data_IF_229406225695
#
_entry.id   IF_229406225695
#
_cell.length_a   1.000
_cell.length_b   1.000
_cell.length_c   1.000
_cell.angle_alpha   90.00
_cell.angle_beta   90.00
_cell.angle_gamma   90.00
#
_symmetry.space_group_name_H-M   'P 1'
#
loop_
_entity.id
_entity.type
_entity.pdbx_description
1 polymer ?
#
# COMPACT_ATOMS: atom_id res chain seq x y z
N UNK A 1 -7.62 0.23 18.01
CA UNK A 1 -7.60 -0.77 16.95
C UNK A 1 -9.16 -0.61 17.00
N UNK A 2 -9.67 -0.20 15.63
CA UNK A 2 -11.14 -0.15 15.01
C UNK A 2 -11.91 -1.55 15.04
N UNK A 3 -13.26 -1.71 15.31
CA UNK A 3 -13.43 -3.04 15.41
C UNK A 3 -14.84 -2.22 13.97
N UNK A 4 -14.64 -3.02 12.95
CA UNK A 4 -15.43 -2.80 11.97
C UNK A 4 -16.69 -4.10 12.06
N UNK A 5 -18.34 -3.46 12.14
CA UNK A 5 -19.43 -4.59 12.24
C UNK A 5 -20.29 -4.73 11.03
N UNK A 6 -20.21 -5.49 10.22
CA UNK A 6 -20.72 -5.59 8.64
C UNK A 6 -22.45 -5.06 9.05
N UNK A 7 -22.39 -3.92 8.52
CA UNK A 7 -23.78 -3.09 8.76
C UNK A 7 -23.29 -1.75 9.96
N UNK A 8 -22.55 -1.39 9.87
CA UNK A 8 -22.27 0.00 10.97
C UNK A 8 -21.30 0.41 10.47
N UNK A 9 -21.28 1.73 9.82
CA UNK A 9 -20.56 2.38 9.53
C UNK A 9 -19.38 2.22 9.71
N UNK A 10 -18.71 2.17 8.40
CA UNK A 10 -16.60 2.08 8.37
C UNK A 10 -16.73 3.60 8.19
N UNK A 11 -15.51 3.60 8.79
CA UNK A 11 -15.16 5.18 8.92
C UNK A 11 -15.00 5.18 6.71
N UNK A 12 -16.38 5.88 6.79
CA UNK A 12 -16.49 6.55 5.74
C UNK A 12 -14.69 7.04 4.76
N UNK A 13 -14.48 6.20 4.18
CA UNK A 13 -13.61 6.96 2.84
C UNK A 13 -14.66 8.24 2.43
N UNK A 14 -14.66 9.27 3.50
CA UNK A 14 -15.70 10.19 3.10
C UNK A 14 -15.08 10.64 1.57
N UNK A 15 -16.01 10.40 0.46
CA UNK A 15 -15.40 11.37 -0.74
C UNK A 15 -15.52 12.36 -0.44
N UNK A 16 -14.51 12.75 -0.39
CA UNK A 16 -13.90 14.17 -0.35
C UNK A 16 -12.14 14.47 0.39
N UNK A 17 -11.80 13.72 1.02
CA UNK A 17 -10.71 14.44 1.91
C UNK A 17 -9.59 13.45 1.78
N UNK A 18 -8.39 13.53 2.14
CA UNK A 18 -7.09 13.11 1.72
C UNK A 18 -6.74 13.15 3.60
N UNK A 19 -6.93 11.91 3.86
CA UNK A 19 -6.79 11.54 5.43
C UNK A 19 -4.75 10.69 5.72
N UNK A 20 -4.77 11.23 6.76
CA UNK A 20 -3.19 10.70 7.45
C UNK A 20 -3.99 9.58 8.75
N UNK A 21 -3.13 8.39 8.37
CA UNK A 21 -3.35 7.68 9.23
C UNK A 21 -2.48 7.48 10.09
N UNK A 22 -1.93 7.69 11.13
CA UNK A 22 -0.58 7.04 12.08
C UNK A 22 -0.46 5.47 12.15
N UNK A 23 0.27 5.10 11.77
CA UNK A 23 0.63 3.29 12.18
C UNK A 23 1.51 3.54 13.23
N UNK A 24 2.92 4.06 13.23
CA UNK A 24 3.52 3.36 14.86
C UNK A 24 4.40 5.06 14.85
N UNK A 25 4.61 5.42 16.27
CA UNK A 25 5.60 5.62 16.80
C UNK A 25 5.12 7.93 16.13
N UNK A 26 6.60 8.28 16.39
CA UNK A 26 6.26 9.65 15.98
C UNK A 26 5.74 10.51 14.75
N UNK A 27 4.65 11.45 14.81
CA UNK A 27 4.35 11.95 13.10
C UNK A 27 4.26 13.04 13.40
N UNK A 28 4.70 14.03 12.71
CA UNK A 28 4.44 15.55 12.65
C UNK A 28 4.16 16.05 11.07
N UNK A 29 2.80 16.78 11.75
CA UNK A 29 2.41 17.34 10.53
C UNK A 29 3.02 19.04 10.28
N UNK A 30 3.33 19.96 9.75
CA UNK A 30 3.21 21.08 9.70
C UNK A 30 2.13 21.82 8.28
N UNK A 31 1.43 22.43 8.96
CA UNK A 31 0.49 23.12 8.06
C UNK A 31 1.01 24.27 7.17
N UNK A 32 0.00 24.16 6.21
CA UNK A 32 0.61 24.81 5.43
C UNK A 32 0.44 26.67 6.12
N UNK A 33 0.70 27.78 5.57
CA UNK A 33 1.31 29.02 6.04
C UNK A 33 1.39 29.06 7.88
N UNK A 34 1.53 28.05 8.61
CA UNK A 34 1.80 28.26 10.35
C UNK A 34 3.23 28.46 9.99
N UNK A 35 4.06 28.59 11.18
CA UNK A 35 5.19 28.39 11.48
C UNK A 35 5.66 27.74 12.53
N UNK A 36 4.71 26.54 12.84
CA UNK A 36 5.09 25.44 13.83
C UNK A 36 4.69 24.36 13.18
N UNK A 37 5.93 23.20 13.94
CA UNK A 37 5.25 21.79 13.57
C UNK A 37 4.97 21.24 14.92
N UNK A 38 3.44 20.26 14.89
CA UNK A 38 2.89 19.82 15.99
C UNK A 38 2.84 18.14 15.50
N UNK A 39 2.27 17.53 16.64
CA UNK A 39 2.25 16.20 16.57
C UNK A 39 1.10 15.62 15.77
N UNK A 40 0.94 15.10 14.77
CA UNK A 40 -0.01 14.51 13.62
C UNK A 40 -1.04 13.76 14.79
N UNK A 41 -2.87 14.01 14.41
CA UNK A 41 -4.01 13.41 14.94
C UNK A 41 -4.07 12.57 13.96
N UNK A 42 -4.18 10.94 14.73
CA UNK A 42 -4.94 10.28 13.82
C UNK A 42 -5.87 10.47 12.77
N UNK A 43 -6.34 10.31 11.90
CA UNK A 43 -7.12 10.11 10.81
C UNK A 43 -7.47 11.72 10.60
N UNK A 44 -6.66 12.61 10.82
CA UNK A 44 -7.02 13.82 10.27
C UNK A 44 -6.49 14.29 8.82
N UNK A 45 -7.34 15.68 8.26
CA UNK A 45 -7.56 15.57 6.76
C UNK A 45 -6.32 16.78 6.57
N UNK A 46 -5.48 16.02 5.72
CA UNK A 46 -4.25 16.87 5.21
C UNK A 46 -4.86 17.59 4.04
N UNK A 47 -4.31 18.90 3.79
CA UNK A 47 -4.02 19.75 2.67
C UNK A 47 -3.08 19.69 1.63
N UNK A 48 -3.93 20.69 0.20
CA UNK A 48 -2.40 21.26 -0.45
C UNK A 48 -1.48 21.85 0.20
N UNK A 49 0.12 21.77 0.34
CA UNK A 49 1.07 22.63 1.18
C UNK A 49 1.25 21.86 2.20
N UNK A 50 0.70 21.36 3.04
CA UNK A 50 0.69 20.60 3.92
C UNK A 50 2.11 19.55 4.14
N UNK A 51 3.16 19.49 4.90
CA UNK A 51 4.33 18.73 5.31
C UNK A 51 3.78 17.65 6.26
N UNK A 52 3.98 16.70 6.15
CA UNK A 52 4.53 15.41 7.15
C UNK A 52 5.49 14.50 7.00
N UNK A 53 6.08 14.34 8.16
CA UNK A 53 7.52 13.78 8.47
C UNK A 53 7.10 12.54 9.82
N UNK A 54 7.80 11.83 9.35
CA UNK A 54 7.89 10.43 10.15
C UNK A 54 9.43 10.64 11.22
N UNK A 55 9.17 10.53 12.57
CA UNK A 55 10.52 9.93 13.19
C UNK A 55 10.87 8.83 13.20
N UNK A 56 11.65 8.28 13.53
CA UNK A 56 12.73 6.59 13.54
C UNK A 56 11.76 5.45 14.16
N UNK A 57 10.76 5.89 14.81
CA UNK A 57 9.96 4.57 14.94
C UNK A 57 8.45 4.88 14.20
N UNK A 58 9.01 6.16 13.50
CA UNK A 58 7.47 6.50 13.05
C UNK A 58 6.97 5.34 11.34
N UNK A 59 5.54 5.88 11.74
CA UNK A 59 5.21 4.91 10.20
C UNK A 59 3.95 5.93 10.08
N UNK A 60 3.38 5.94 9.13
CA UNK A 60 2.00 6.22 8.64
C UNK A 60 1.45 5.94 7.25
N UNK A 61 0.77 6.46 6.95
CA UNK A 61 -0.34 5.94 5.24
C UNK A 61 -0.89 7.00 5.29
N UNK A 62 -0.65 7.83 4.04
CA UNK A 62 -1.67 8.68 3.80
C UNK A 62 -2.99 7.85 2.03
N UNK A 63 -4.18 8.50 2.64
CA UNK A 63 -5.20 8.17 2.03
C UNK A 63 -5.47 8.81 0.93
N UNK A 64 -5.48 9.12 -0.07
CA UNK A 64 -5.78 10.14 -0.99
C UNK A 64 -7.46 9.98 -1.49
N UNK A 65 -8.22 11.17 -1.73
CA UNK A 65 -9.53 11.05 -2.01
C UNK A 65 -10.45 9.80 -2.96
N UNK A 66 -9.17 9.23 -3.90
CA UNK A 66 -9.03 8.49 -4.76
C UNK A 66 -9.12 7.23 -4.70
N UNK A 67 -9.07 7.02 -3.21
CA UNK A 67 -7.90 5.49 -2.52
C UNK A 67 -6.71 5.47 -3.10
N UNK A 68 -6.07 6.06 -3.73
CA UNK A 68 -4.79 5.54 -3.73
C UNK A 68 -3.88 5.95 -2.48
N UNK A 69 -2.58 5.38 -2.05
CA UNK A 69 -2.40 4.94 -1.14
C UNK A 69 -0.71 5.92 -1.09
N UNK A 70 -0.05 6.35 -0.06
CA UNK A 70 1.27 6.69 -0.28
C UNK A 70 1.54 6.16 1.55
N UNK A 71 2.20 5.88 1.72
CA UNK A 71 2.93 4.83 2.63
C UNK A 71 4.01 5.39 3.34
N UNK A 72 4.45 5.70 4.05
CA UNK A 72 6.07 6.46 4.95
C UNK A 72 6.51 6.11 5.86
N UNK A 73 7.69 5.31 5.08
CA UNK A 73 8.29 4.64 6.66
C UNK A 73 9.03 5.43 7.33
N UNK A 74 10.13 4.88 8.27
CA UNK A 74 10.27 5.90 9.01
C UNK A 74 11.30 6.77 8.50
N UNK A 75 11.54 8.04 9.12
CA UNK A 75 12.64 8.96 9.02
C UNK A 75 12.71 9.69 7.58
N UNK A 76 10.94 9.41 6.68
CA UNK A 76 10.50 9.97 5.93
C UNK A 76 9.89 11.25 5.85
N UNK A 77 10.15 12.32 5.11
CA UNK A 77 9.64 13.86 5.31
C UNK A 77 8.86 13.96 3.63
N UNK A 78 7.93 14.55 3.82
CA UNK A 78 7.06 14.52 2.36
C UNK A 78 6.21 15.94 2.49
N UNK A 79 5.72 16.64 1.77
CA UNK A 79 5.07 18.03 1.07
C UNK A 79 3.85 18.00 0.30
N UNK A 80 2.59 17.87 0.37
CA UNK A 80 1.23 17.75 -0.64
C UNK A 80 1.86 19.65 -1.40
N UNK A 81 2.62 19.05 -1.80
CA UNK A 81 2.98 20.37 -3.34
C UNK A 81 1.71 20.92 -3.56
N UNK A 82 0.81 20.03 -4.66
CA UNK A 82 -0.51 20.31 -5.30
C UNK A 82 -1.18 18.58 -4.73
N UNK A 83 -2.45 19.13 -4.74
CA UNK A 83 -3.43 17.91 -4.42
C UNK A 83 -5.07 18.49 -4.52
N UNK A 84 -5.89 18.32 -5.96
CA UNK A 84 -6.54 18.50 -6.48
C UNK A 84 -7.37 17.79 -7.45
N UNK A 85 -8.57 17.64 -7.07
CA UNK A 85 -9.39 16.81 -8.10
C UNK A 85 -10.22 17.52 -8.82
N UNK A 86 -10.45 16.59 -9.92
CA UNK A 86 -10.85 17.32 -11.71
C UNK A 86 -12.47 17.10 -11.42
N UNK A 87 -13.30 17.23 -12.13
CA UNK A 87 -14.66 17.23 -12.41
C UNK A 87 -14.94 15.76 -12.55
N UNK A 88 -14.64 15.37 -12.92
CA UNK A 88 -15.16 13.43 -13.02
C UNK A 88 -14.32 12.81 -11.56
N UNK A 89 -13.98 13.43 -10.79
CA UNK A 89 -13.16 12.67 -9.19
C UNK A 89 -11.64 12.31 -9.57
N UNK A 90 -11.10 12.26 -10.60
CA UNK A 90 -9.44 11.92 -10.51
C UNK A 90 -8.57 13.27 -10.12
N UNK A 91 -7.50 12.74 -9.62
CA UNK A 91 -6.71 12.54 -8.56
C UNK A 91 -5.38 13.48 -9.13
N UNK A 92 -5.26 14.56 -9.26
CA UNK A 92 -3.63 15.08 -9.65
C UNK A 92 -3.40 15.97 -7.97
N UNK A 93 -2.08 14.86 -7.87
CA UNK A 93 -0.99 14.73 -7.14
C UNK A 93 0.32 15.12 -7.13
N UNK A 94 1.14 16.64 -6.66
CA UNK A 94 2.68 15.90 -6.96
C UNK A 94 2.96 16.42 -5.49
N UNK A 95 3.98 15.52 -5.15
CA UNK A 95 4.07 15.38 -3.97
C UNK A 95 5.93 15.83 -3.41
N UNK A 96 6.19 16.46 -2.96
CA UNK A 96 7.99 16.51 -2.47
C UNK A 96 8.46 15.74 -1.41
N UNK A 97 8.91 14.63 -2.13
CA UNK A 97 9.64 14.21 -1.01
C UNK A 97 11.14 14.50 -0.41
N UNK A 98 11.46 14.72 0.18
CA UNK A 98 12.80 15.04 0.59
C UNK A 98 14.35 14.50 1.27
N UNK A 99 13.43 13.10 1.37
CA UNK A 99 14.54 11.89 2.54
C UNK A 99 13.26 10.89 2.74
N UNK A 100 14.00 9.83 2.96
CA UNK A 100 13.78 8.77 3.00
C UNK A 100 12.55 7.95 2.39
N UNK A 101 11.73 6.91 2.48
CA UNK A 101 11.07 6.00 1.70
C UNK A 101 9.42 5.71 1.97
N UNK A 102 9.43 6.20 0.73
CA UNK A 102 7.66 6.25 0.45
C UNK A 102 7.32 5.01 -0.51
N UNK A 103 6.15 3.97 -0.15
CA UNK A 103 5.47 3.20 -1.25
C UNK A 103 4.17 3.71 -1.50
N UNK A 104 4.16 3.87 -2.38
CA UNK A 104 2.85 4.37 -3.53
C UNK A 104 2.37 3.49 -4.23
N UNK A 105 1.14 3.28 -3.98
CA UNK A 105 -0.28 2.31 -5.09
C UNK A 105 -1.01 3.51 -5.51
N UNK A 106 -0.71 3.80 -6.57
CA UNK A 106 -1.99 4.55 -7.38
C UNK A 106 -2.95 4.28 -8.39
N UNK A 107 -4.00 4.52 -7.62
CA UNK A 107 -5.18 3.58 -8.65
C UNK A 107 -5.25 4.59 -10.13
N UNK A 108 -5.72 3.09 -10.74
CA UNK A 108 -6.07 3.77 -12.36
C UNK A 108 -6.95 4.75 -12.11
N UNK A 109 -6.86 5.65 -12.81
CA UNK A 109 -7.75 6.72 -13.07
C UNK A 109 -8.97 6.69 -13.86
N UNK A 110 -10.17 7.02 -13.74
CA UNK A 110 -11.13 6.56 -15.18
C UNK A 110 -10.52 7.55 -16.37
N UNK A 111 -10.12 8.98 -16.26
CA UNK A 111 -9.73 9.39 -17.07
C UNK A 111 -8.68 10.09 -17.41
N UNK A 112 -7.71 10.66 -18.17
CA UNK A 112 -6.70 10.89 -18.74
C UNK A 112 -6.15 12.38 -18.59
N UNK A 113 -6.67 12.64 -17.56
CA UNK A 113 -6.49 13.81 -16.77
C UNK A 113 -5.36 13.64 -15.44
N UNK A 114 -6.02 12.91 -14.81
CA UNK A 114 -5.28 12.66 -13.54
C UNK A 114 -3.95 12.00 -13.46
N UNK A 115 -3.10 12.47 -12.93
CA UNK A 115 -1.28 12.64 -12.56
C UNK A 115 -0.77 12.36 -11.03
N UNK A 116 -0.10 11.64 -10.89
CA UNK A 116 0.81 11.30 -9.63
C UNK A 116 2.17 11.54 -9.88
N UNK A 117 2.77 12.37 -9.08
CA UNK A 117 4.16 12.95 -9.72
C UNK A 117 4.68 12.68 -7.95
N UNK A 118 5.41 12.14 -7.80
CA UNK A 118 7.12 12.32 -6.43
C UNK A 118 8.06 13.46 -7.32
N UNK A 119 8.33 14.22 -6.59
CA UNK A 119 9.35 15.32 -6.75
C UNK A 119 10.87 14.76 -5.72
N UNK A 120 12.10 14.77 -6.01
CA UNK A 120 12.97 14.43 -5.28
C UNK A 120 13.75 15.27 -4.88
N UNK A 121 15.30 15.60 -4.58
CA UNK A 121 16.26 16.17 -5.01
C UNK A 121 17.28 15.92 -6.41
N UNK A 122 17.49 14.59 -6.30
CA UNK A 122 17.37 13.85 -7.53
C UNK A 122 16.56 13.86 -9.53
N UNK A 123 15.45 13.44 -9.09
CA UNK A 123 14.57 13.49 -10.07
C UNK A 123 13.70 13.86 -9.92
N UNK A 124 12.16 13.63 -10.62
CA UNK A 124 10.82 13.42 -10.73
C UNK A 124 10.77 12.10 -11.40
N UNK A 125 9.95 11.44 -10.46
CA UNK A 125 9.05 10.38 -11.20
C UNK A 125 7.61 10.52 -11.20
N UNK A 126 7.00 10.06 -12.60
CA UNK A 126 5.35 10.51 -13.05
C UNK A 126 4.65 9.17 -13.07
N UNK A 127 3.45 8.77 -12.74
CA UNK A 127 2.82 7.49 -13.02
C UNK A 127 1.51 8.12 -12.98
N UNK A 128 1.14 6.46 -13.58
CA UNK A 128 -0.54 5.75 -13.62
C UNK A 128 -0.70 5.12 -13.69
N UNK A 129 -1.65 4.34 -12.23
CA UNK A 129 -1.97 3.09 -12.29
C UNK A 129 -0.48 2.13 -12.32
N UNK A 130 0.15 2.60 -11.22
CA UNK A 130 1.38 2.46 -10.56
C UNK A 130 1.74 2.10 -9.27
N UNK A 131 1.87 0.64 -9.00
CA UNK A 131 2.66 0.45 -7.39
C UNK A 131 4.01 0.35 -7.33
N UNK A 132 4.92 1.42 -7.03
CA UNK A 132 6.73 1.70 -6.56
C UNK A 132 6.62 2.24 -5.52
N UNK A 133 7.96 2.23 -5.07
CA UNK A 133 8.89 2.81 -4.33
C UNK A 133 9.55 3.85 -4.71
N UNK A 134 9.98 5.04 -3.64
CA UNK A 134 10.80 6.12 -3.99
C UNK A 134 11.53 5.70 -2.41
N UNK A 135 12.97 6.10 -2.47
CA UNK A 135 13.74 6.14 -1.76
C UNK A 135 14.80 7.07 -1.65
N UNK A 136 14.74 7.75 -1.03
CA UNK A 136 15.62 9.41 -0.96
C UNK A 136 16.80 9.51 0.32
N UNK A 137 17.73 9.29 -0.13
CA UNK A 137 19.10 8.96 0.71
C UNK A 137 18.92 10.44 1.58
N UNK A 138 20.11 10.63 2.71
CA UNK A 138 20.56 11.61 2.99
C UNK A 138 21.68 12.91 1.85
N UNK A 139 22.32 12.54 1.09
CA UNK A 139 22.67 13.14 0.24
C UNK A 139 22.15 13.46 -1.22
N UNK A 140 20.90 12.95 -1.07
CA UNK A 140 19.74 13.29 -1.81
C UNK A 140 19.50 12.16 -3.22
N UNK A 141 20.14 11.26 -3.15
CA UNK A 141 20.41 10.21 -4.05
C UNK A 141 18.95 9.56 -4.67
N UNK A 142 18.38 9.27 -5.21
CA UNK A 142 16.97 8.90 -5.11
C UNK A 142 17.12 7.70 -5.84
N UNK A 143 15.74 6.70 -5.90
CA UNK A 143 16.07 5.18 -6.26
C UNK A 143 14.43 5.39 -6.54
N UNK A 144 14.12 5.15 -7.63
CA UNK A 144 12.36 4.48 -8.20
C UNK A 144 12.87 3.35 -8.42
N UNK A 145 11.84 2.37 -7.89
CA UNK A 145 11.59 1.19 -8.29
C UNK A 145 9.52 0.80 -8.28
N UNK A 146 9.55 0.21 -9.82
CA UNK A 146 8.59 -0.24 -10.39
C UNK A 146 8.14 -1.72 -9.76
N UNK A 147 7.22 -1.87 -9.08
CA UNK A 147 6.41 -3.11 -8.59
C UNK A 147 5.33 -3.41 -9.91
N UNK A 148 4.41 -2.22 -10.30
CA UNK A 148 3.35 -2.90 -11.21
C UNK A 148 3.68 -1.49 -11.67
N UNK A 149 3.34 -1.57 -13.34
CA UNK A 149 3.37 -0.39 -14.36
C UNK A 149 4.37 0.47 -14.31
N UNK A 150 4.64 1.58 -14.62
CA UNK A 150 5.58 1.81 -15.44
C UNK A 150 5.82 3.93 -14.53
N UNK A 151 7.31 4.01 -13.91
CA UNK A 151 7.69 5.36 -13.32
C UNK A 151 8.40 5.57 -14.19
N UNK A 152 7.77 7.08 -15.08
CA UNK A 152 8.31 8.01 -15.88
C UNK A 152 9.45 8.69 -15.21
N UNK A 153 10.47 8.45 -14.74
CA UNK A 153 11.88 9.29 -14.63
C UNK A 153 12.30 10.21 -15.07
N UNK A 154 12.56 11.19 -14.40
CA UNK A 154 12.85 12.73 -15.39
C UNK A 154 14.03 13.28 -14.65
N UNK A 155 15.35 13.56 -14.65
CA UNK A 155 16.25 14.93 -14.16
C UNK A 155 17.45 15.37 -15.94
N UNK A 156 17.78 16.34 -15.56
CA UNK A 156 18.49 16.37 -16.16
C UNK A 156 18.31 17.04 -18.28
N UNK A 157 16.56 16.51 -18.02
CA UNK A 157 16.18 16.24 -19.11
C UNK A 157 16.16 15.36 -19.94
N UNK A 158 16.79 14.44 -19.88
CA UNK A 158 16.89 12.65 -19.63
C UNK A 158 15.27 12.19 -18.96
N UNK A 159 14.84 11.41 -20.17
CA UNK A 159 13.50 10.42 -19.49
C UNK A 159 14.24 8.86 -19.60
N UNK A 160 13.76 8.15 -18.50
CA UNK A 160 13.92 6.94 -17.94
C UNK A 160 12.52 6.00 -17.87
N UNK A 161 11.76 5.08 -18.63
CA UNK A 161 10.97 4.45 -18.26
C UNK A 161 11.44 3.06 -17.03
N UNK A 162 11.34 3.18 -16.14
CA UNK A 162 11.28 2.20 -14.63
C UNK A 162 10.11 1.32 -15.04
N UNK A 163 10.51 0.31 -15.84
CA UNK A 163 9.13 -0.90 -15.81
C UNK A 163 9.16 -1.85 -14.37
N UNK A 164 8.45 -2.56 -14.51
CA UNK A 164 7.99 -3.44 -12.93
C UNK A 164 9.22 -4.48 -12.92
N UNK A 165 9.56 -4.99 -11.59
CA UNK A 165 10.56 -5.69 -11.32
C UNK A 165 11.75 -4.92 -11.43
N UNK A 166 11.66 -3.46 -12.04
CA UNK A 166 13.28 -2.77 -12.44
C UNK A 166 13.50 -1.46 -11.47
N UNK A 167 14.81 -1.35 -11.19
CA UNK A 167 14.90 -0.03 -10.68
C UNK A 167 15.60 1.52 -11.14
N UNK A 168 15.33 2.25 -10.82
CA UNK A 168 16.55 3.69 -11.46
C UNK A 168 17.04 4.51 -10.36
N UNK A 169 18.57 4.61 -10.08
CA UNK A 169 18.84 5.34 -9.24
C UNK A 169 19.57 6.88 -10.25
N UNK A 170 19.28 7.65 -8.89
CA UNK A 170 19.60 8.76 -9.61
C UNK A 170 20.31 9.74 -8.62
N UNK A 171 21.46 10.41 -8.89
CA UNK A 171 22.49 11.36 -8.17
C UNK A 171 22.11 12.35 -8.79
N UNK A 172 22.15 13.28 -7.27
CA UNK A 172 21.80 14.98 -7.34
C UNK A 172 22.64 16.01 -8.90
N UNK A 173 21.84 16.42 -9.64
CA UNK A 173 22.12 16.81 -10.53
C UNK A 173 22.69 15.94 -12.12
N UNK A 174 22.31 14.39 -11.57
CA UNK A 174 22.79 13.79 -13.04
C UNK A 174 21.61 13.34 -13.47
N UNK A 175 21.67 12.81 -14.73
CA UNK A 175 20.85 11.80 -15.42
C UNK A 175 20.29 10.91 -14.91
N UNK A 176 19.22 9.90 -15.11
CA UNK A 176 18.26 8.73 -14.44
C UNK A 176 19.36 7.69 -14.79
N UNK A 177 19.91 7.20 -13.87
CA UNK A 177 20.31 5.25 -14.28
C UNK A 177 19.36 4.82 -15.24
N UNK A 178 19.93 3.80 -16.26
CA UNK A 178 19.25 2.87 -17.12
C UNK A 178 18.68 1.93 -15.54
N UNK A 179 17.64 1.49 -15.98
CA UNK A 179 16.67 0.42 -15.18
C UNK A 179 17.71 -0.22 -15.22
N UNK A 180 17.24 -0.91 -13.76
CA UNK A 180 17.94 -2.48 -13.99
C UNK A 180 17.10 -3.54 -12.89
N UNK A 181 17.29 -4.46 -13.31
CA UNK A 181 16.53 -5.52 -12.50
C UNK A 181 16.64 -5.37 -10.65
N UNK A 182 15.71 -5.33 -10.07
CA UNK A 182 15.95 -4.92 -9.03
C UNK A 182 16.05 -6.68 -8.14
N UNK A 183 16.67 -7.22 -7.24
CA UNK A 183 16.80 -8.26 -6.40
C UNK A 183 15.08 -8.60 -6.19
N UNK A 184 14.85 -10.04 -6.51
CA UNK A 184 13.35 -10.17 -5.73
C UNK A 184 13.40 -10.29 -4.04
N UNK A 185 12.51 -10.25 -3.40
CA UNK A 185 12.36 -10.18 -2.25
C UNK A 185 12.81 -11.32 -1.26
N UNK A 186 12.82 -11.43 -0.45
CA UNK A 186 13.34 -12.46 1.03
C UNK A 186 12.49 -13.32 1.31
N UNK A 187 11.06 -12.43 1.37
CA UNK A 187 9.63 -13.59 1.27
C UNK A 187 8.58 -12.43 0.59
N UNK A 188 7.86 -13.36 0.09
CA UNK A 188 6.85 -13.26 -0.81
C UNK A 188 5.28 -13.71 -0.50
N UNK A 189 4.30 -13.30 -0.52
CA UNK A 189 3.35 -14.13 -0.26
C UNK A 189 2.46 -13.84 -1.13
N UNK A 190 1.64 -14.40 -1.85
CA UNK A 190 0.35 -14.08 -2.70
C UNK A 190 -1.14 -14.70 -2.34
N UNK A 191 -2.03 -14.20 -2.17
CA UNK A 191 -2.62 -15.02 -2.21
C UNK A 191 -3.88 -14.43 -3.60
N UNK A 192 -4.57 -15.89 -3.59
CA UNK A 192 -5.78 -15.19 -4.77
C UNK A 192 -6.97 -15.90 -4.65
N UNK A 193 -7.96 -15.52 -4.25
CA UNK A 193 -9.30 -15.79 -3.87
C UNK A 193 -10.43 -15.94 -5.30
N UNK A 194 -10.94 -16.84 -5.87
CA UNK A 194 -11.61 -16.93 -6.37
C UNK A 194 -13.34 -17.19 -6.06
N UNK A 195 -14.03 -16.25 -5.98
CA UNK A 195 -15.21 -16.48 -4.83
C UNK A 195 -16.35 -15.70 -4.70
N UNK A 196 -17.54 -15.72 -4.44
CA UNK A 196 -18.65 -15.00 -3.72
C UNK A 196 -18.18 -14.36 -2.52
N UNK A 197 -16.70 -13.95 -2.02
CA UNK A 197 -16.53 -13.41 -1.30
C UNK A 197 -15.12 -12.01 -1.18
N UNK A 198 -15.40 -11.16 -0.80
CA UNK A 198 -14.09 -10.47 -0.84
C UNK A 198 -12.99 -11.00 0.39
N UNK A 199 -11.71 -10.55 -0.53
CA UNK A 199 -10.79 -11.08 0.84
C UNK A 199 -9.98 -9.70 1.03
N UNK A 200 -9.80 -10.23 2.63
CA UNK A 200 -9.08 -8.87 3.26
C UNK A 200 -8.09 -9.20 4.27
N UNK A 201 -6.75 -9.04 4.13
CA UNK A 201 -5.99 -9.37 4.77
C UNK A 201 -5.42 -7.97 6.16
N UNK A 202 -5.17 -8.52 7.42
CA UNK A 202 -4.69 -7.53 8.09
C UNK A 202 -3.23 -7.90 8.53
N UNK A 203 -2.47 -7.04 8.63
CA UNK A 203 -1.21 -7.58 9.06
C UNK A 203 -1.02 -7.49 10.66
N UNK A 204 0.21 -8.35 11.31
CA UNK A 204 0.28 -7.70 12.55
C UNK A 204 0.50 -6.93 13.39
N UNK A 205 0.50 -5.50 12.33
CA UNK A 205 1.01 -4.24 12.75
C UNK A 205 -1.40 -4.00 12.79
N UNK A 206 -2.22 -4.30 12.55
CA UNK A 206 -3.07 -3.57 12.39
C UNK A 206 -3.09 -3.39 11.14
N UNK A 207 -2.69 -3.37 9.82
CA UNK A 207 -2.93 -2.69 8.40
C UNK A 207 -3.53 -3.50 7.19
N UNK A 208 -4.70 -2.82 6.91
CA UNK A 208 -5.41 -3.70 5.93
C UNK A 208 -4.83 -3.24 4.51
N UNK A 209 -5.05 -4.58 4.06
CA UNK A 209 -5.21 -4.95 2.52
C UNK A 209 -6.22 -5.76 1.55
N UNK A 210 -6.57 -5.47 1.02
CA UNK A 210 -8.08 -5.99 0.26
C UNK A 210 -8.71 -5.13 0.32
N UNK A 211 -10.50 -5.73 0.11
CA UNK A 211 -11.40 -5.26 -0.48
C UNK A 211 -12.44 -5.35 0.86
N UNK A 212 -12.85 -3.93 1.28
CA UNK A 212 -13.48 -4.06 2.48
C UNK A 212 -15.34 -3.42 2.00
N UNK A 213 -16.31 -4.30 2.95
CA UNK A 213 -17.58 -4.32 1.95
C UNK A 213 -18.04 -2.73 1.98
N UNK A 214 -18.79 -2.05 0.82
CA UNK A 214 -19.59 -2.78 -0.34
C UNK A 214 -18.35 -3.09 -1.51
N UNK A 215 -17.59 -3.50 -1.33
CA UNK A 215 -16.49 -3.24 -2.61
C UNK A 215 -15.40 -2.13 -2.53
N UNK A 216 -14.90 -1.64 -1.45
CA UNK A 216 -13.92 -0.78 -1.31
C UNK A 216 -12.43 -1.13 -1.59
N UNK A 217 -11.54 -0.77 -2.02
CA UNK A 217 -10.59 -1.36 -1.81
C UNK A 217 -9.79 -0.42 -0.60
N UNK A 218 -8.83 -1.35 -0.03
CA UNK A 218 -7.87 -0.78 0.90
C UNK A 218 -6.66 -1.46 1.00
N UNK A 219 -5.25 -0.72 1.02
CA UNK A 219 -4.17 -0.90 0.84
C UNK A 219 -3.13 -0.15 2.14
N UNK A 220 -2.84 -0.75 3.37
CA UNK A 220 -2.12 -0.27 4.43
C UNK A 220 -1.11 -0.41 4.23
N UNK A 221 -0.75 -1.77 4.21
CA UNK A 221 0.47 -2.87 4.26
C UNK A 221 1.21 -2.52 3.23
N UNK A 222 3.02 -2.17 3.88
CA UNK A 222 3.91 -1.61 3.11
C UNK A 222 4.61 -2.72 2.16
N UNK A 223 4.64 -2.15 0.96
CA UNK A 223 5.03 -3.37 -0.28
C UNK A 223 3.92 -4.53 -0.75
N UNK A 224 2.93 -3.98 -0.55
CA UNK A 224 1.60 -4.57 -0.69
C UNK A 224 0.96 -4.31 -1.88
N UNK A 225 0.05 -5.28 -3.20
CA UNK A 225 -0.59 -5.26 -4.00
C UNK A 225 -1.85 -5.64 -3.89
N UNK A 226 -2.94 -5.04 -4.41
CA UNK A 226 -3.99 -5.58 -4.19
C UNK A 226 -4.45 -5.34 -6.21
N UNK A 227 -4.93 -6.70 -6.80
CA UNK A 227 -5.15 -6.77 -8.03
C UNK A 227 -6.45 -6.90 -8.70
N UNK A 228 -7.32 -7.04 -9.46
CA UNK A 228 -8.28 -7.00 -9.51
C UNK A 228 -9.26 -7.15 -8.88
N UNK A 229 -9.64 -6.36 -7.93
CA UNK A 229 -10.86 -5.95 -6.75
C UNK A 229 -12.06 -5.47 -7.35
N UNK A 230 -12.16 -5.08 -8.75
CA UNK A 230 -13.40 -5.37 -9.46
C UNK A 230 -14.23 -6.67 -9.88
N UNK A 231 -12.92 -7.51 -10.24
CA UNK A 231 -13.73 -9.16 -10.49
C UNK A 231 -12.78 -10.16 -9.80
N UNK A 232 -13.31 -11.07 -10.19
CA UNK A 232 -12.39 -12.64 -9.32
C UNK A 232 -11.88 -13.21 -10.48
N UNK A 233 -10.23 -13.39 -10.21
CA UNK A 233 -9.89 -13.87 -8.86
C UNK A 233 -9.10 -12.67 -8.16
N UNK A 234 -9.81 -12.26 -7.16
CA UNK A 234 -8.80 -11.08 -6.48
C UNK A 234 -7.71 -12.06 -5.90
N UNK A 235 -6.74 -10.40 -5.92
CA UNK A 235 -5.54 -11.15 -5.74
C UNK A 235 -4.60 -9.65 -4.44
N UNK A 236 -4.15 -10.51 -3.54
CA UNK A 236 -2.93 -9.88 -2.60
C UNK A 236 -1.87 -10.07 -2.64
N UNK A 237 -0.59 -9.66 -2.88
CA UNK A 237 0.74 -10.01 -2.81
C UNK A 237 1.39 -9.03 -2.03
N UNK A 238 1.92 -9.53 -1.31
CA UNK A 238 2.96 -8.73 -0.72
C UNK A 238 4.23 -9.40 -0.25
N UNK A 239 5.56 -8.14 -0.09
CA UNK A 239 6.46 -8.68 -0.17
C UNK A 239 7.41 -8.30 1.60
N UNK A 240 8.52 -8.65 1.71
CA UNK A 240 9.17 -8.33 2.99
C UNK A 240 8.18 -8.43 4.29
N UNK A 241 7.85 -9.74 4.29
CA UNK A 241 6.58 -10.01 5.27
C UNK A 241 7.37 -10.09 6.39
N UNK A 242 6.44 -9.63 7.86
CA UNK A 242 7.19 -9.62 9.00
C UNK A 242 7.07 -11.13 9.87
N UNK A 243 7.57 -12.15 10.60
CA UNK A 243 7.54 -13.35 10.64
C UNK A 243 6.27 -12.80 12.04
N UNK A 244 5.06 -13.40 11.84
CA UNK A 244 3.93 -13.01 12.89
C UNK A 244 2.90 -13.34 12.12
N UNK A 245 1.76 -13.73 12.86
CA UNK A 245 0.38 -13.89 12.36
C UNK A 245 -0.27 -12.96 11.51
N UNK A 246 -1.00 -13.06 10.24
CA UNK A 246 -1.51 -12.48 9.77
C UNK A 246 -2.76 -12.74 9.54
N UNK A 247 -3.94 -12.04 10.01
CA UNK A 247 -5.64 -12.30 9.79
C UNK A 247 -5.85 -12.69 8.12
N UNK A 248 -6.57 -13.38 7.74
CA UNK A 248 -7.09 -13.22 6.55
C UNK A 248 -8.96 -13.67 6.27
N UNK A 249 -9.67 -12.64 5.82
CA UNK A 249 -10.77 -12.55 6.11
C UNK A 249 -11.47 -13.03 5.19
N UNK A 250 -12.41 -13.32 4.79
CA UNK A 250 -13.13 -13.60 3.82
C UNK A 250 -14.65 -12.98 4.30
N UNK A 251 -15.06 -12.41 3.20
CA UNK A 251 -16.30 -11.23 3.52
C UNK A 251 -17.57 -11.72 2.65
N UNK A 252 -18.69 -12.29 3.19
CA UNK A 252 -19.42 -12.75 1.86
C UNK A 252 -20.14 -11.95 1.36
N UNK A 253 -20.43 -11.65 0.29
CA UNK A 253 -20.91 -10.80 -1.13
C UNK A 253 -22.09 -11.63 -1.34
N UNK A 254 -22.81 -12.91 -1.52
CA UNK A 254 -23.52 -13.70 -2.15
C UNK A 254 -23.64 -15.08 -1.46
N UNK A 255 -24.67 -16.01 -1.43
CA UNK A 255 -24.09 -17.15 -0.93
C UNK A 255 -23.67 -18.13 -1.91
N UNK A 256 -22.44 -18.50 -1.35
CA UNK A 256 -21.58 -19.29 -2.82
C UNK A 256 -20.51 -20.14 -1.67
N UNK A 257 -19.71 -20.85 -2.56
CA UNK A 257 -18.46 -21.16 -2.33
C UNK A 257 -17.29 -19.65 -2.78
N UNK A 258 -16.17 -20.36 -2.20
CA UNK A 258 -14.83 -20.02 -2.36
C UNK A 258 -13.73 -20.67 -2.22
N UNK A 259 -12.61 -20.30 -3.21
CA UNK A 259 -11.31 -21.33 -2.65
C UNK A 259 -10.10 -20.15 -3.04
N UNK A 260 -9.67 -20.45 -1.77
CA UNK A 260 -8.68 -19.18 -1.41
C UNK A 260 -7.16 -20.30 -2.03
N UNK A 261 -6.16 -19.56 -2.53
CA UNK A 261 -5.34 -20.19 -3.05
C UNK A 261 -3.69 -19.61 -2.79
N UNK A 262 -2.33 -19.85 -2.31
CA UNK A 262 -1.89 -18.92 -1.43
C UNK A 262 -0.38 -19.43 -2.11
N UNK A 263 0.93 -19.07 -2.35
CA UNK A 263 2.13 -19.21 -2.87
C UNK A 263 3.07 -18.64 -1.77
N UNK A 264 3.79 -18.79 -0.95
CA UNK A 264 4.68 -18.43 -0.59
C UNK A 264 6.23 -18.77 -1.38
N UNK A 265 7.22 -17.57 -1.42
CA UNK A 265 8.35 -17.69 -2.30
C UNK A 265 9.47 -16.94 -1.77
N UNK A 266 10.61 -17.01 -1.67
CA UNK A 266 11.78 -16.55 -1.27
C UNK A 266 12.65 -16.33 -2.59
N UNK A 267 12.83 -15.13 -2.63
CA UNK A 267 13.97 -14.69 -4.03
C UNK A 267 13.88 -15.32 -5.49
N UNK A 268 12.27 -15.39 -5.47
CA UNK A 268 11.05 -16.48 -6.68
C UNK A 268 11.09 -17.94 -6.65
N UNK A 269 11.74 -18.72 -5.66
CA UNK A 269 12.05 -19.92 -5.55
C UNK A 269 10.47 -20.13 -4.79
N UNK A 270 9.69 -21.24 -5.21
CA UNK A 270 8.68 -21.67 -4.15
C UNK A 270 9.14 -22.34 -3.31
N UNK A 271 8.03 -21.95 -1.50
CA UNK A 271 8.31 -22.42 -0.67
C UNK A 271 7.10 -23.39 0.03
N UNK A 272 5.91 -22.59 -0.10
CA UNK A 272 5.19 -23.48 -0.01
C UNK A 272 4.19 -23.19 -0.45
N UNK A 273 2.94 -24.05 -0.71
CA UNK A 273 1.81 -23.26 -1.24
C UNK A 273 0.34 -23.65 -0.73
N UNK A 274 -0.57 -22.93 -0.06
CA UNK A 274 -1.44 -23.24 1.03
C UNK A 274 -3.08 -23.02 -0.36
N UNK A 275 -4.03 -23.87 0.47
CA UNK A 275 -5.42 -23.62 0.07
C UNK A 275 -6.44 -23.52 1.17
N UNK A 276 -7.68 -23.25 1.12
CA UNK A 276 -8.67 -22.75 2.04
C UNK A 276 -9.96 -23.37 0.90
N UNK A 277 -10.86 -23.84 1.44
CA UNK A 277 -12.45 -23.97 0.91
C UNK A 277 -13.27 -24.00 1.64
N UNK A 278 -14.48 -23.16 1.76
CA UNK A 278 -15.68 -23.10 1.92
C UNK A 278 -16.40 -22.25 1.47
N UNK A 279 -17.67 -21.94 2.24
CA UNK A 279 -18.76 -21.17 1.64
C UNK A 279 -19.23 -20.38 2.13
N UNK A 280 -19.83 -19.16 1.47
CA UNK A 280 -20.09 -17.58 2.38
C UNK A 280 -21.72 -17.41 2.39
N UNK A 281 -21.85 -16.87 3.14
CA UNK A 281 -23.59 -16.62 3.12
C UNK A 281 -23.25 -14.67 2.93
N UNK A 282 -24.11 -14.07 2.15
CA UNK A 282 -24.09 -12.57 2.66
C UNK A 282 -24.24 -11.88 3.75
N UNK A 283 -22.83 -11.30 4.04
CA UNK A 283 -22.57 -10.24 5.26
C UNK A 283 -22.17 -10.88 6.47
N UNK A 284 -21.61 -12.13 6.26
CA UNK A 284 -21.36 -13.45 6.81
C UNK A 284 -19.59 -13.19 7.18
N UNK A 285 -18.97 -12.86 8.23
CA UNK A 285 -17.60 -12.94 8.17
C UNK A 285 -16.87 -14.18 8.82
N UNK A 286 -15.72 -14.52 7.73
CA UNK A 286 -14.99 -16.02 7.73
C UNK A 286 -13.56 -15.50 8.06
N UNK A 287 -12.79 -15.65 8.82
CA UNK A 287 -11.46 -15.88 9.37
C UNK A 287 -10.76 -17.07 9.87
N UNK A 288 -9.52 -16.64 8.74
CA UNK A 288 -8.46 -17.84 9.14
C UNK A 288 -7.26 -16.92 9.41
N UNK A 289 -6.05 -17.82 10.21
CA UNK A 289 -5.01 -17.36 10.24
C UNK A 289 -3.83 -17.63 10.09
N UNK A 290 -3.17 -16.79 9.03
CA UNK A 290 -1.96 -17.24 8.30
C UNK A 290 -0.65 -17.02 8.96
N UNK A 291 -0.02 -17.61 9.53
CA UNK A 291 1.46 -17.59 10.00
C UNK A 291 2.34 -17.47 8.86
N UNK A 292 3.33 -16.93 9.63
CA UNK A 292 4.47 -16.78 8.30
C UNK A 292 5.83 -16.72 8.94
N UNK A 293 6.23 -17.68 8.80
CA UNK A 293 8.10 -18.16 9.18
C UNK A 293 8.95 -17.66 8.51
N UNK A 294 9.60 -16.78 9.03
CA UNK A 294 10.96 -16.39 8.14
C UNK A 294 12.70 -17.09 8.87
N UNK A 295 13.55 -17.22 7.84
CA UNK A 295 14.50 -17.94 8.66
C UNK A 295 15.76 -16.79 9.50
N UNK A 296 16.97 -17.76 9.48
CA UNK A 296 17.38 -16.21 10.14
C UNK A 296 17.89 -15.15 9.72
N UNK A 297 18.18 -15.31 7.96
CA UNK A 297 17.85 -14.32 7.24
C UNK A 297 17.24 -13.58 6.50
N UNK A 298 16.17 -13.62 7.50
CA UNK A 298 14.64 -13.21 6.95
C UNK A 298 13.68 -13.66 5.62
N UNK A 299 14.69 -14.70 5.05
CA UNK A 299 13.92 -15.28 3.75
C UNK A 299 12.73 -16.26 4.52
N UNK A 300 11.89 -15.90 3.45
CA UNK A 300 10.39 -17.16 3.85
C UNK A 300 10.84 -18.75 4.16
N UNK A 301 11.05 -18.97 5.02
CA UNK A 301 11.13 -20.36 5.80
C UNK A 301 9.62 -21.01 5.23
N UNK A 302 8.62 -20.96 5.77
CA UNK A 302 7.27 -21.59 5.43
C UNK A 302 5.98 -20.28 5.86
N UNK A 303 4.90 -20.97 5.37
CA UNK A 303 3.65 -20.17 5.56
C UNK A 303 2.73 -21.74 5.73
N UNK A 304 1.89 -20.94 6.70
CA UNK A 304 0.37 -22.14 7.05
C UNK A 304 -0.60 -21.02 7.48
N UNK A 305 -1.81 -21.74 7.07
CA UNK A 305 -2.94 -20.96 7.49
C UNK A 305 -3.63 -21.85 7.86
N UNK A 306 -4.79 -21.95 8.64
CA UNK A 306 -5.78 -22.47 9.50
C UNK A 306 -7.71 -22.51 9.07
N UNK A 307 -7.90 -23.79 9.13
CA UNK A 307 -9.77 -23.45 8.46
C UNK A 307 -10.23 -21.84 8.90
N UNK A 308 -11.24 -21.70 8.25
CA UNK A 308 -11.60 -20.42 8.46
C UNK A 308 -12.93 -20.50 9.52
N UNK A 309 -12.94 -19.62 10.66
CA UNK A 309 -13.87 -20.03 11.28
C UNK A 309 -14.70 -18.53 11.34
N UNK A 310 -16.13 -18.76 11.69
CA UNK A 310 -16.88 -17.51 11.69
C UNK A 310 -17.03 -16.62 12.92
N UNK A 311 -16.57 -15.48 12.76
CA UNK A 311 -16.73 -14.49 13.84
C UNK A 311 -17.53 -13.61 13.59
N UNK A 312 -18.17 -12.08 14.50
CA UNK A 312 -18.98 -11.23 14.48
C UNK A 312 -18.72 -10.10 14.14
N UNK A 313 -17.32 -9.67 14.15
CA UNK A 313 -16.41 -8.64 13.23
C UNK A 313 -15.07 -9.33 13.20
N UNK A 314 -14.56 -8.00 12.39
CA UNK A 314 -13.34 -7.88 11.90
C UNK A 314 -12.51 -7.22 12.90
N UNK A 315 -11.21 -7.80 13.75
CA UNK A 315 -10.56 -7.26 15.00
C UNK A 315 -9.00 -6.55 14.25
N UNK A 316 -8.77 -5.95 14.62
CA UNK A 316 -6.96 -5.84 14.95
C UNK A 316 -6.99 -4.90 13.55
N UNK A 317 -8.00 -4.00 12.90
CA UNK A 317 -7.36 -3.26 12.07
C UNK A 317 -7.17 -2.06 12.94
N UNK A 318 -6.04 -0.89 12.51
CA UNK A 318 -5.64 0.75 12.66
C UNK A 318 -6.52 1.51 11.72
#
# INVERSE_FOLDING_TARGET
AHKIHMGVDLPSVQAGGTILTIIAGDVIVHEDGTSLDRAAVDGEELSQGDRVATGPDGRAVITFFDGSTQTLASDTDITLDKLTSNSSGGLSAEIQQDKGTTWNNVLRPEDSVSEFKVNTPAAVGAVRDTSFLVTVDLDGTTEFWSRIGTVDVTSEGEDVAVGPGTSSLTDPGEAPGLPVPKPRADSEVQLELASSSWLLVVDPDGLAAGILPPGVPVNQIPLTLITDYTQAPQQVYMLDLQEDTYQVYFLGKETGDFHLTGRGSSKGTLVETIAIQGSSEPNQILRSEMDVDLDADGKLAGISVTDPEQVDEITGIN
#
